data_IF_474671320120
#
_entry.id   IF_474671320120
#
_cell.length_a   1.000
_cell.length_b   1.000
_cell.length_c   1.000
_cell.angle_alpha   90.00
_cell.angle_beta   90.00
_cell.angle_gamma   90.00
#
_symmetry.space_group_name_H-M   'P 1'
#
loop_
_entity.id
_entity.type
_entity.pdbx_description
1 polymer ?
#
# COMPACT_ATOMS: atom_id res chain seq x y z
N UNK A 1 -1.73 -22.85 5.34
CA UNK A 1 -1.92 -21.99 4.43
C UNK A 1 -1.16 -22.29 3.06
N UNK A 2 -1.48 -21.24 2.21
CA UNK A 2 -1.06 -21.16 0.56
C UNK A 2 0.88 -20.80 0.78
N UNK A 3 1.84 -21.87 -0.04
CA UNK A 3 3.31 -22.02 0.01
C UNK A 3 3.39 -22.51 1.31
N UNK A 4 3.25 -23.04 2.32
CA UNK A 4 4.21 -23.58 3.52
C UNK A 4 4.05 -24.78 3.27
N UNK A 5 5.43 -25.46 3.01
CA UNK A 5 5.37 -26.75 2.68
C UNK A 5 5.05 -28.14 2.29
N UNK A 6 3.59 -27.35 1.04
CA UNK A 6 2.97 -28.05 0.57
C UNK A 6 3.10 -27.72 -1.16
N UNK A 7 3.55 -28.57 -2.05
CA UNK A 7 3.26 -29.03 -3.36
C UNK A 7 1.83 -28.59 -3.43
N UNK A 8 1.06 -26.85 -3.55
CA UNK A 8 -0.21 -26.70 -4.03
C UNK A 8 -0.14 -25.65 -4.81
N UNK A 9 -0.30 -25.78 -6.10
CA UNK A 9 -0.62 -24.43 -7.04
C UNK A 9 -1.78 -23.80 -6.82
N UNK A 10 -1.71 -23.11 -5.82
CA UNK A 10 -2.93 -22.10 -5.57
C UNK A 10 -2.82 -20.92 -5.80
N UNK A 11 -3.47 -19.96 -6.29
CA UNK A 11 -3.62 -18.99 -6.23
C UNK A 11 -4.13 -18.40 -5.37
N UNK A 12 -3.62 -17.13 -5.06
CA UNK A 12 -4.27 -16.21 -3.79
C UNK A 12 -3.81 -14.68 -3.65
N UNK A 13 -4.83 -13.61 -3.54
CA UNK A 13 -4.78 -12.54 -3.31
C UNK A 13 -3.69 -11.77 -2.12
N UNK A 14 -2.83 -11.50 -2.06
CA UNK A 14 -2.05 -10.62 -0.53
C UNK A 14 -1.75 -9.39 -0.92
N UNK A 15 -1.28 -8.14 -0.37
CA UNK A 15 -1.09 -7.28 -0.09
C UNK A 15 0.71 -7.62 -0.41
N UNK A 16 0.85 -6.57 -1.38
CA UNK A 16 2.27 -6.60 -1.28
C UNK A 16 3.64 -7.41 -0.69
N UNK A 17 3.40 -6.20 0.73
CA UNK A 17 4.25 -6.50 2.24
C UNK A 17 3.94 -7.74 2.74
N UNK A 18 2.58 -8.44 2.72
CA UNK A 18 2.78 -9.62 2.66
C UNK A 18 3.61 -10.97 2.40
N UNK A 19 3.56 -10.90 0.94
CA UNK A 19 4.18 -11.72 0.11
C UNK A 19 5.39 -11.95 0.30
N UNK A 20 6.28 -10.60 0.78
CA UNK A 20 7.72 -10.41 0.65
C UNK A 20 8.08 -10.84 2.29
N UNK A 21 7.27 -10.48 3.50
CA UNK A 21 6.74 -11.26 4.77
C UNK A 21 7.48 -12.52 4.55
N UNK A 22 6.53 -13.36 3.70
CA UNK A 22 6.63 -14.93 3.77
C UNK A 22 7.37 -15.16 2.92
N UNK A 23 8.09 -14.66 1.41
CA UNK A 23 9.19 -15.46 0.77
C UNK A 23 10.48 -14.95 1.57
N UNK A 24 10.46 -13.91 2.28
CA UNK A 24 11.67 -13.54 3.08
C UNK A 24 11.91 -14.69 4.34
N UNK A 25 10.74 -15.40 4.52
CA UNK A 25 10.59 -16.91 5.70
C UNK A 25 10.56 -18.14 4.42
N UNK A 26 11.11 -18.13 3.51
CA UNK A 26 11.48 -19.12 2.54
C UNK A 26 10.52 -20.03 1.90
N UNK A 27 9.20 -19.50 2.08
CA UNK A 27 7.69 -20.40 1.86
C UNK A 27 8.36 -19.87 0.23
N UNK A 28 7.56 -21.23 -0.61
CA UNK A 28 7.56 -21.29 -1.56
C UNK A 28 6.41 -20.61 -2.57
N UNK A 29 6.69 -19.12 -2.90
CA UNK A 29 5.66 -18.40 -3.36
C UNK A 29 5.63 -17.43 -4.07
N UNK A 30 5.31 -17.02 -5.02
CA UNK A 30 5.88 -16.16 -6.35
C UNK A 30 4.71 -14.93 -6.58
N UNK A 31 5.04 -13.81 -6.88
CA UNK A 31 4.26 -12.84 -6.94
C UNK A 31 4.40 -12.35 -8.21
N UNK A 32 3.59 -12.10 -9.45
CA UNK A 32 3.32 -11.27 -10.40
C UNK A 32 2.41 -10.68 -10.77
N UNK A 33 3.01 -9.25 -10.27
CA UNK A 33 1.60 -8.37 -10.25
C UNK A 33 1.26 -7.97 -11.70
N UNK A 34 2.73 -7.75 -12.85
CA UNK A 34 2.45 -6.90 -14.07
C UNK A 34 2.24 -7.83 -15.00
N UNK A 35 1.62 -9.39 -14.80
CA UNK A 35 0.99 -10.01 -15.56
C UNK A 35 -0.68 -10.42 -15.99
N UNK A 36 -0.84 -9.68 -14.55
CA UNK A 36 -2.61 -9.35 -14.71
C UNK A 36 -3.51 -8.79 -15.38
N UNK A 37 -4.07 -9.27 -16.27
CA UNK A 37 -5.17 -8.05 -16.87
C UNK A 37 -6.78 -8.10 -16.08
N UNK A 38 -7.26 -7.20 -16.08
CA UNK A 38 -7.33 -5.71 -16.91
C UNK A 38 -6.09 -4.75 -15.66
N UNK A 39 -6.40 -5.62 -14.73
CA UNK A 39 -5.22 -4.57 -13.19
C UNK A 39 -4.58 -5.51 -13.17
N UNK A 40 -2.77 -5.17 -12.81
CA UNK A 40 -1.90 -5.94 -11.49
C UNK A 40 -2.05 -5.97 -10.37
N UNK A 41 -3.34 -4.84 -10.18
CA UNK A 41 -3.81 -4.73 -8.79
C UNK A 41 -4.49 -3.44 -7.84
N UNK A 42 -4.86 -3.73 -6.82
CA UNK A 42 -5.32 -2.53 -6.37
C UNK A 42 -4.56 -1.84 -5.54
N UNK A 43 -4.20 -0.32 -5.72
CA UNK A 43 -3.33 0.42 -4.93
C UNK A 43 -4.45 1.04 -3.91
N UNK A 44 -3.77 0.85 -2.47
CA UNK A 44 -4.36 1.33 -1.60
C UNK A 44 -3.33 2.74 -1.00
N UNK A 45 -3.75 3.88 -0.59
CA UNK A 45 -3.44 4.89 0.37
C UNK A 45 -3.17 4.97 1.73
N UNK A 46 -2.31 5.01 1.87
CA UNK A 46 -2.18 5.32 3.96
C UNK A 46 -2.18 6.80 4.12
N UNK A 47 -2.95 7.18 4.94
CA UNK A 47 -2.93 8.56 5.41
C UNK A 47 -2.96 9.00 6.84
N UNK A 48 -2.14 10.03 6.73
CA UNK A 48 -1.90 10.68 8.12
C UNK A 48 -2.64 11.82 7.91
N UNK A 49 -3.24 12.64 9.37
CA UNK A 49 -3.53 13.62 9.76
C UNK A 49 -3.51 14.26 10.92
N UNK A 50 -3.84 15.44 11.25
CA UNK A 50 -3.79 15.99 12.37
C UNK A 50 -5.48 16.08 12.92
N UNK A 51 -5.78 15.61 14.22
CA UNK A 51 -7.64 15.35 14.62
C UNK A 51 -7.77 16.71 14.99
N UNK A 52 -9.17 16.90 14.74
CA UNK A 52 -9.67 18.24 15.06
C UNK A 52 -9.60 18.21 16.51
N UNK A 53 -9.58 19.74 16.44
CA UNK A 53 -9.10 20.02 17.97
C UNK A 53 -7.75 19.50 18.71
N UNK A 54 -6.85 19.02 18.09
CA UNK A 54 -5.84 18.33 18.73
C UNK A 54 -5.07 19.15 19.65
N UNK A 55 -4.18 18.77 20.64
CA UNK A 55 -3.74 19.67 21.87
C UNK A 55 -2.59 20.32 21.39
N UNK A 56 -1.94 19.25 20.54
CA UNK A 56 -0.45 19.84 20.53
C UNK A 56 -0.18 19.99 18.56
N UNK A 57 -1.23 20.90 17.42
CA UNK A 57 -1.57 21.02 16.13
C UNK A 57 -0.16 20.84 15.78
N UNK A 58 0.60 21.71 16.19
CA UNK A 58 1.61 22.24 15.46
C UNK A 58 3.18 21.32 15.48
N UNK A 59 2.85 20.50 16.95
CA UNK A 59 3.68 19.29 17.10
C UNK A 59 3.47 17.72 15.75
N UNK A 60 2.07 17.93 15.55
CA UNK A 60 1.41 16.73 14.70
C UNK A 60 1.28 16.95 13.66
N UNK A 61 1.77 18.37 13.20
CA UNK A 61 2.32 18.89 11.95
C UNK A 61 3.48 18.44 11.04
N UNK A 62 4.45 18.88 12.34
CA UNK A 62 5.86 18.50 13.01
C UNK A 62 6.00 17.19 12.24
N UNK A 63 5.29 16.32 12.86
CA UNK A 63 5.75 15.06 13.20
C UNK A 63 4.95 14.30 11.45
N UNK A 64 3.74 14.43 10.91
CA UNK A 64 3.38 14.16 9.60
C UNK A 64 4.87 14.76 8.83
N UNK A 65 5.26 15.92 8.78
CA UNK A 65 6.44 16.46 7.82
C UNK A 65 7.59 15.32 7.93
N UNK A 66 8.28 15.17 9.37
CA UNK A 66 8.72 14.35 9.04
C UNK A 66 8.59 13.04 8.89
N UNK A 67 7.58 12.18 8.84
CA UNK A 67 7.11 11.04 8.56
C UNK A 67 6.65 11.17 7.29
N UNK A 68 6.60 11.75 6.05
CA UNK A 68 7.10 12.28 4.84
C UNK A 68 8.47 12.48 4.31
N UNK A 69 9.30 12.61 5.08
CA UNK A 69 10.65 12.70 4.43
C UNK A 69 11.26 13.87 4.65
N UNK A 70 10.48 15.03 5.27
CA UNK A 70 11.49 16.47 5.44
C UNK A 70 10.75 17.23 4.36
N UNK A 71 11.80 17.51 3.90
CA UNK A 71 11.49 18.63 2.38
C UNK A 71 11.98 18.01 1.30
N UNK A 72 12.90 17.27 1.42
CA UNK A 72 13.76 16.65 0.05
C UNK A 72 12.86 15.56 0.02
N UNK A 73 11.94 14.74 0.66
CA UNK A 73 11.15 13.74 1.05
C UNK A 73 11.71 12.31 0.94
N UNK A 74 13.53 12.30 1.51
CA UNK A 74 14.02 11.25 1.80
C UNK A 74 14.42 11.05 2.91
N UNK A 75 13.66 11.78 4.01
CA UNK A 75 14.35 11.88 5.37
C UNK A 75 14.41 11.36 5.98
N UNK A 76 14.98 10.62 7.30
CA UNK A 76 14.54 9.25 8.01
C UNK A 76 13.39 9.13 8.50
N UNK A 77 12.39 9.99 8.26
CA UNK A 77 10.57 9.38 8.57
C UNK A 77 10.36 8.75 7.58
N UNK A 78 10.67 8.92 6.48
CA UNK A 78 10.32 8.17 5.53
C UNK A 78 10.45 6.79 5.05
N UNK A 79 11.81 6.55 5.36
CA UNK A 79 12.77 5.10 5.26
C UNK A 79 12.03 4.18 5.68
N UNK A 80 11.20 3.71 7.26
CA UNK A 80 10.51 2.50 7.66
C UNK A 80 9.45 2.25 6.38
N UNK A 81 8.66 3.36 5.81
CA UNK A 81 7.29 3.17 4.74
C UNK A 81 8.28 2.78 3.70
N UNK A 82 9.59 3.09 3.03
CA UNK A 82 9.90 3.05 2.26
C UNK A 82 10.40 1.80 1.37
N UNK A 83 10.09 0.42 1.47
CA UNK A 83 10.27 -0.84 1.29
C UNK A 83 9.86 -1.51 0.19
N UNK A 84 10.30 -2.37 -0.33
CA UNK A 84 9.52 -2.74 -1.58
C UNK A 84 8.47 -3.75 -0.78
N UNK A 85 7.55 -3.37 -2.36
CA UNK A 85 6.41 -3.75 -1.86
C UNK A 85 5.18 -2.36 -1.21
N UNK A 86 6.26 -1.04 -1.18
CA UNK A 86 5.59 0.08 -0.80
C UNK A 86 6.26 1.04 -1.80
N UNK A 87 5.61 1.83 -2.15
CA UNK A 87 5.40 3.19 -2.55
C UNK A 87 5.68 4.26 -2.26
N UNK A 88 6.52 5.11 -2.23
CA UNK A 88 6.47 6.56 -1.82
C UNK A 88 5.42 7.75 -2.64
N UNK A 89 4.51 8.48 -1.76
CA UNK A 89 3.50 9.24 -2.67
C UNK A 89 4.09 10.61 -3.23
N UNK A 90 5.42 10.88 -2.84
CA UNK A 90 6.25 11.97 -3.12
C UNK A 90 6.76 11.79 -4.21
N UNK A 91 7.06 12.41 -4.98
CA UNK A 91 7.70 12.39 -6.37
C UNK A 91 9.20 12.38 -6.18
N UNK A 92 9.43 13.26 -5.35
CA UNK A 92 11.48 13.64 -4.62
C UNK A 92 11.84 12.25 -3.98
N UNK A 93 10.70 11.07 -3.52
CA UNK A 93 11.53 10.08 -2.42
C UNK A 93 11.62 9.33 -3.73
N UNK A 94 12.69 8.88 -3.59
CA UNK A 94 13.27 7.44 -4.33
C UNK A 94 13.02 6.41 -3.59
N UNK A 95 12.00 5.18 -4.59
CA UNK A 95 11.84 4.35 -4.48
C UNK A 95 12.71 2.98 -3.68
N UNK A 96 12.32 2.28 -2.65
CA UNK A 96 13.21 1.21 -2.56
C UNK A 96 13.81 0.14 -3.59
N UNK A 97 14.98 0.14 -3.77
CA UNK A 97 15.90 -0.92 -4.32
C UNK A 97 14.67 -2.19 -4.58
N UNK A 98 14.97 -2.67 -5.96
CA UNK A 98 13.69 -3.62 -6.11
C UNK A 98 12.12 -3.67 -6.33
N UNK A 99 11.84 -2.29 -6.03
CA UNK A 99 10.29 -2.05 -6.44
C UNK A 99 10.30 -1.73 -7.84
N UNK A 100 9.28 -1.91 -8.54
CA UNK A 100 8.73 -1.51 -9.92
C UNK A 100 8.13 -0.69 -10.17
N UNK A 101 8.44 0.35 -10.79
CA UNK A 101 8.51 1.87 -11.05
C UNK A 101 6.68 2.04 -10.93
N UNK A 102 5.90 2.68 -10.19
CA UNK A 102 4.47 2.62 -10.37
C UNK A 102 4.17 2.74 -12.09
N UNK A 103 4.30 3.55 -12.70
CA UNK A 103 4.13 3.82 -14.56
C UNK A 103 4.41 2.76 -15.20
N UNK A 104 4.97 1.47 -14.23
CA UNK A 104 4.87 0.14 -15.33
C UNK A 104 4.12 -0.89 -14.83
N UNK A 105 3.47 -0.39 -14.13
CA UNK A 105 2.32 -0.99 -12.98
C UNK A 105 0.50 -0.74 -13.38
N UNK A 106 -0.11 -1.78 -13.84
CA UNK A 106 -1.23 -1.47 -14.43
C UNK A 106 -2.27 -1.22 -12.86
N UNK A 107 -2.18 -0.29 -12.12
CA UNK A 107 -2.73 -0.18 -10.79
C UNK A 107 -4.39 0.23 -11.40
N UNK A 108 -5.20 -0.45 -10.52
CA UNK A 108 -6.66 0.59 -10.30
C UNK A 108 -6.54 0.95 -8.89
N UNK A 109 -6.62 2.51 -8.82
CA UNK A 109 -6.70 3.42 -7.68
C UNK A 109 -8.13 3.57 -7.55
N UNK A 110 -8.59 3.34 -6.13
CA UNK A 110 -9.26 3.41 -5.32
C UNK A 110 -9.67 5.29 -5.23
N UNK A 111 -10.90 5.15 -6.27
CA UNK A 111 -11.92 6.65 -5.94
C UNK A 111 -12.45 6.78 -4.65
N UNK A 112 -11.90 7.60 -4.10
CA UNK A 112 -12.37 7.68 -2.40
C UNK A 112 -13.07 8.64 -2.63
N UNK A 113 -13.49 9.64 -3.74
CA UNK A 113 -14.47 10.69 -3.73
C UNK A 113 -15.92 9.44 -4.12
N UNK A 114 -15.86 9.02 -4.83
CA UNK A 114 -16.71 8.01 -5.28
C UNK A 114 -17.71 7.26 -4.04
N UNK A 115 -16.36 6.75 -3.11
CA UNK A 115 -16.75 6.03 -1.76
C UNK A 115 -17.09 6.69 -0.97
N UNK A 116 -16.75 7.50 -0.88
CA UNK A 116 -17.29 9.12 0.54
C UNK A 116 -18.53 9.07 0.50
N UNK A 117 -18.98 9.64 -0.68
CA UNK A 117 -20.43 10.34 -1.43
C UNK A 117 -21.44 8.95 -1.25
N UNK A 118 -20.89 7.79 -1.47
CA UNK A 118 -21.66 6.26 -1.68
C UNK A 118 -21.49 5.32 -0.68
N UNK A 119 -20.98 5.64 0.58
CA UNK A 119 -20.29 4.66 1.43
C UNK A 119 -22.06 4.03 1.91
N UNK A 120 -22.72 4.25 1.89
CA UNK A 120 -24.06 3.24 2.38
C UNK A 120 -24.40 2.22 1.23
N UNK A 121 -23.94 2.30 0.11
CA UNK A 121 -24.91 1.61 -0.86
C UNK A 121 -23.38 0.40 -0.94
N UNK A 122 -22.20 1.19 -0.48
CA UNK A 122 -21.08 0.16 -0.96
C UNK A 122 -21.10 -0.64 -0.31
N UNK A 123 -21.45 -0.60 1.00
CA UNK A 123 -21.17 -1.44 2.22
C UNK A 123 -22.60 -1.81 2.28
N UNK A 124 -23.64 -1.67 1.53
CA UNK A 124 -24.94 -2.66 1.59
C UNK A 124 -24.79 -3.89 0.29
N UNK A 125 -23.93 -3.30 -0.86
CA UNK A 125 -23.80 -4.03 -1.46
C UNK A 125 -22.81 -5.36 -1.40
N UNK A 126 -21.84 -4.74 -0.37
CA UNK A 126 -20.72 -5.93 0.31
C UNK A 126 -21.28 -6.71 0.97
N UNK A 127 -22.66 -6.92 1.87
CA UNK A 127 -23.31 -7.18 2.70
C UNK A 127 -24.11 -8.32 2.25
N UNK A 128 -24.21 -8.14 0.90
CA UNK A 128 -25.02 -9.37 0.08
C UNK A 128 -24.92 -10.25 -0.35
N UNK A 129 -23.48 -10.41 -0.29
CA UNK A 129 -22.00 -11.54 -0.63
C UNK A 129 -21.71 -12.11 0.80
N UNK A 130 -22.27 -11.75 1.92
CA UNK A 130 -21.86 -12.29 3.07
C UNK A 130 -22.62 -13.61 3.85
#
# INVERSE_FOLDING_TARGET
SVGEGKESKLIGYTPSSKYRERADKGWNIESEPLKMEPVSGVAFMNFVAVVNEAPHPNGAKLLIRYLLGGEDGNGNGIKPFNTIGGWPVRPETTPAEGNIPLEDMKLWMINYDFVYKNLQDVQDYWYQFR
#
